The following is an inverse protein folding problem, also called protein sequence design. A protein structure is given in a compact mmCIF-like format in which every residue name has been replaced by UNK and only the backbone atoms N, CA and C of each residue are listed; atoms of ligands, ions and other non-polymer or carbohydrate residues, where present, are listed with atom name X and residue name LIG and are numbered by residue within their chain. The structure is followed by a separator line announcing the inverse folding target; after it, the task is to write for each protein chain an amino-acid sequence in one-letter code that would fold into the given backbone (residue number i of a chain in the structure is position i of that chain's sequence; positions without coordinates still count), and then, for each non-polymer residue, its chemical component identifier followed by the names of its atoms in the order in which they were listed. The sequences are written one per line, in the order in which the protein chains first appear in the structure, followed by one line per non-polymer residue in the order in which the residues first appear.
data_IF_261083777536
#
_entry.id   IF_261083777536
#
_cell.length_a   1.000
_cell.length_b   1.000
_cell.length_c   1.000
_cell.angle_alpha   90.00
_cell.angle_beta   90.00
_cell.angle_gamma   90.00
#
_symmetry.space_group_name_H-M   'P 1'
#
loop_
_entity.id
_entity.type
_entity.pdbx_description
1 polymer ?
#
# COMPACT_ATOMS: atom_id res chain seq x y z
N UNK A 1 -13.23 4.72 -5.51
CA UNK A 1 -13.00 4.02 -5.42
C UNK A 1 -11.31 3.15 -5.64
N UNK A 2 -10.61 3.05 -4.91
CA UNK A 2 -9.31 2.60 -5.00
C UNK A 2 -8.74 2.00 -5.02
N UNK A 3 -8.70 1.97 -6.62
CA UNK A 3 -7.78 0.77 -7.22
C UNK A 3 -6.55 0.26 -6.73
N UNK A 4 -6.27 -0.44 -5.28
CA UNK A 4 -4.74 -0.63 -5.18
C UNK A 4 -4.30 -1.97 -6.05
N UNK A 5 -4.06 -1.48 -7.30
CA UNK A 5 -3.35 -2.68 -8.52
C UNK A 5 -1.94 -2.85 -7.90
N UNK A 6 -1.33 -3.40 -7.51
CA UNK A 6 0.16 -2.93 -7.64
C UNK A 6 1.07 -1.88 -8.50
N UNK A 7 2.09 -1.87 -8.25
CA UNK A 7 2.39 -0.96 -9.56
C UNK A 7 3.66 -0.97 -10.11
N UNK A 8 3.75 -0.96 -11.47
CA UNK A 8 4.61 -1.42 -12.52
C UNK A 8 5.78 -0.96 -11.98
N UNK A 9 6.95 -1.62 -12.69
CA UNK A 9 8.46 -1.89 -12.39
C UNK A 9 8.57 -0.08 -12.09
N UNK A 10 8.20 0.93 -13.25
CA UNK A 10 8.62 2.25 -13.40
C UNK A 10 7.84 3.07 -11.92
N UNK A 11 6.79 2.59 -11.45
CA UNK A 11 6.18 3.52 -10.91
C UNK A 11 6.79 2.93 -9.32
N UNK A 12 7.03 1.98 -8.96
CA UNK A 12 7.78 1.60 -7.50
C UNK A 12 9.19 1.91 -7.73
N UNK A 13 10.28 2.49 -8.81
CA UNK A 13 11.19 2.42 -8.59
C UNK A 13 11.40 4.43 -8.60
N UNK A 14 10.15 5.18 -9.30
CA UNK A 14 10.30 6.23 -8.55
C UNK A 14 9.45 6.30 -7.05
N UNK A 15 8.76 5.73 -6.71
CA UNK A 15 8.58 5.54 -4.89
C UNK A 15 9.63 5.15 -4.15
N UNK A 16 10.28 4.37 -4.77
CA UNK A 16 11.87 4.02 -4.13
C UNK A 16 12.60 5.01 -3.84
N UNK A 17 12.86 5.71 -5.21
CA UNK A 17 13.60 6.83 -5.04
C UNK A 17 13.49 7.51 -3.97
N UNK A 18 12.27 8.23 -3.83
CA UNK A 18 11.58 9.12 -2.79
C UNK A 18 11.39 8.67 -1.41
N UNK A 19 11.23 7.59 -1.88
CA UNK A 19 11.34 6.62 0.05
C UNK A 19 13.11 7.07 0.34
N UNK A 20 13.91 6.46 -0.54
CA UNK A 20 15.14 6.19 -0.06
C UNK A 20 15.59 7.81 0.13
N UNK A 21 15.79 9.03 -0.24
CA UNK A 21 15.95 10.28 -0.36
C UNK A 21 15.07 10.66 0.72
N UNK A 22 13.83 10.71 0.39
CA UNK A 22 13.35 11.55 1.53
C UNK A 22 13.42 11.18 2.75
N UNK A 23 12.94 10.09 2.52
CA UNK A 23 13.03 8.70 4.45
C UNK A 23 11.40 9.91 4.56
N UNK A 24 11.51 9.42 6.00
CA UNK A 24 10.11 9.91 6.31
C UNK A 24 9.83 11.40 6.84
N UNK A 25 10.36 11.88 6.20
CA UNK A 25 10.18 13.82 6.22
C UNK A 25 9.12 13.89 4.92
N UNK A 26 8.61 15.20 5.21
CA UNK A 26 7.63 15.73 4.58
C UNK A 26 8.46 17.04 3.50
N UNK A 27 7.99 16.31 2.13
CA UNK A 27 9.03 16.86 1.00
C UNK A 27 7.51 17.83 0.39
N UNK A 28 8.05 18.67 -0.46
CA UNK A 28 6.61 19.12 -1.34
C UNK A 28 7.05 18.77 -2.95
N UNK A 29 6.22 19.18 -3.50
CA UNK A 29 5.85 18.80 -5.17
C UNK A 29 7.33 18.78 -5.72
N UNK A 30 7.58 20.04 -5.93
CA UNK A 30 8.93 20.51 -6.16
C UNK A 30 10.39 19.62 -6.09
N UNK A 31 10.86 19.75 -5.18
CA UNK A 31 11.66 18.68 -4.57
C UNK A 31 11.47 17.16 -5.13
N UNK A 32 10.06 16.49 -4.87
CA UNK A 32 9.77 15.14 -5.73
C UNK A 32 10.04 15.16 -7.29
N UNK A 33 9.49 16.25 -7.57
CA UNK A 33 10.02 16.51 -9.22
C UNK A 33 11.14 16.61 -10.11
N UNK A 34 11.94 17.20 -9.00
CA UNK A 34 13.45 17.08 -9.18
C UNK A 34 14.38 16.10 -8.87
N UNK A 35 14.04 15.27 -8.19
CA UNK A 35 14.47 14.05 -7.86
C UNK A 35 14.24 13.26 -9.04
N UNK A 36 12.91 13.18 -9.46
CA UNK A 36 12.31 11.96 -10.30
C UNK A 36 12.43 12.25 -11.72
N UNK A 37 12.60 13.43 -12.13
CA UNK A 37 12.68 14.42 -13.16
C UNK A 37 13.86 13.64 -14.19
N UNK A 38 14.93 13.31 -13.64
CA UNK A 38 15.89 12.46 -14.46
C UNK A 38 15.49 10.96 -14.97
N UNK A 39 14.67 10.53 -13.87
CA UNK A 39 14.36 9.23 -14.33
C UNK A 39 13.55 8.97 -15.22
N UNK A 40 12.35 9.94 -15.34
CA UNK A 40 11.44 10.07 -16.02
C UNK A 40 11.66 10.61 -17.37
N UNK A 41 12.50 11.42 -17.34
CA UNK A 41 12.50 12.13 -18.41
C UNK A 41 12.32 13.33 -18.89
N UNK A 42 11.59 14.04 -18.01
CA UNK A 42 11.19 15.71 -17.75
C UNK A 42 10.15 16.06 -16.25
N UNK A 43 9.81 17.36 -16.17
CA UNK A 43 9.40 17.78 -14.98
C UNK A 43 7.90 17.53 -14.98
N UNK A 44 7.40 17.22 -16.15
CA UNK A 44 5.51 17.02 -16.41
C UNK A 44 5.23 15.40 -16.56
N UNK A 45 5.98 14.63 -16.53
CA UNK A 45 6.34 13.12 -15.58
C UNK A 45 6.28 13.17 -14.53
N UNK A 46 7.33 14.06 -14.56
CA UNK A 46 7.68 13.64 -12.80
C UNK A 46 6.57 14.04 -11.80
N UNK A 47 5.96 15.37 -11.81
CA UNK A 47 4.40 15.62 -11.50
C UNK A 47 3.62 14.73 -11.64
N UNK A 48 3.23 14.14 -12.83
CA UNK A 48 2.30 12.72 -13.17
C UNK A 48 2.32 11.90 -12.36
N UNK A 49 3.75 11.12 -12.10
CA UNK A 49 3.98 10.04 -11.36
C UNK A 49 3.92 10.64 -9.39
N UNK A 50 4.17 12.02 -9.08
CA UNK A 50 3.70 11.69 -8.04
C UNK A 50 2.11 11.81 -7.79
N UNK A 51 1.58 12.49 -8.50
CA UNK A 51 0.41 12.29 -8.25
C UNK A 51 -0.67 10.82 -8.40
N UNK A 52 0.05 10.12 -9.21
CA UNK A 52 -0.18 8.55 -9.58
C UNK A 52 0.04 8.11 -7.74
N UNK A 53 1.01 8.14 -7.52
CA UNK A 53 1.59 7.47 -6.28
C UNK A 53 0.96 7.86 -5.13
N UNK A 54 0.75 9.11 -5.08
CA UNK A 54 -0.66 9.25 -4.32
C UNK A 54 -1.74 8.37 -4.41
N UNK A 55 -2.15 8.35 -5.56
CA UNK A 55 -3.41 7.68 -5.69
C UNK A 55 -3.59 6.38 -5.54
N UNK A 56 -2.10 5.60 -5.72
CA UNK A 56 -2.27 4.43 -5.11
C UNK A 56 -1.90 4.16 -3.71
N UNK A 57 -1.65 4.82 -3.25
CA UNK A 57 -1.72 4.93 -1.27
C UNK A 57 -0.31 4.68 -1.55
N UNK A 58 1.18 4.73 -1.98
CA UNK A 58 2.03 5.00 -1.68
C UNK A 58 2.79 6.43 -1.37
N UNK A 59 2.65 7.35 -1.19
CA UNK A 59 2.62 8.66 -0.86
C UNK A 59 1.65 9.43 -0.12
N UNK A 60 1.81 9.70 0.39
CA UNK A 60 0.58 10.13 1.95
C UNK A 60 0.68 11.71 1.49
N UNK A 61 -0.67 12.50 1.23
CA UNK A 61 -0.58 13.67 0.95
C UNK A 61 -1.10 14.70 2.54
N UNK A 62 -0.03 15.29 3.21
CA UNK A 62 0.08 15.42 4.54
C UNK A 62 -0.56 17.29 4.28
N UNK A 63 -0.50 18.19 3.24
CA UNK A 63 -0.84 19.12 2.97
C UNK A 63 -0.74 19.43 1.78
N UNK A 64 -1.60 20.37 1.10
CA UNK A 64 -0.84 20.92 -0.49
C UNK A 64 0.28 21.17 -0.94
N UNK A 65 0.20 20.36 -1.78
CA UNK A 65 1.22 20.06 -2.59
C UNK A 65 2.73 19.47 -1.55
N UNK A 66 2.60 19.16 -0.52
CA UNK A 66 3.45 18.46 0.37
C UNK A 66 3.05 16.82 1.19
N UNK A 67 4.19 15.73 0.78
CA UNK A 67 3.90 14.35 0.65
C UNK A 67 5.02 13.91 1.62
N UNK A 68 4.42 12.62 2.19
CA UNK A 68 5.74 11.69 2.87
C UNK A 68 5.82 10.24 2.13
N UNK A 69 6.69 9.92 1.99
CA UNK A 69 6.57 8.28 1.53
C UNK A 69 6.25 7.47 2.80
N UNK A 70 5.51 6.45 2.19
CA UNK A 70 5.12 5.64 3.15
C UNK A 70 5.80 4.56 3.75
N UNK A 71 6.07 3.71 4.57
CA UNK A 71 6.86 2.64 5.06
C UNK A 71 6.81 1.79 3.74
N UNK A 72 7.55 1.11 3.63
CA UNK A 72 8.32 -0.32 2.79
C UNK A 72 7.46 -1.42 3.18
N UNK A 73 7.93 -1.24 4.12
CA UNK A 73 7.06 -2.64 5.21
C UNK A 73 5.84 -2.07 5.45
N UNK A 74 5.47 -1.63 5.53
CA UNK A 74 3.64 -1.27 5.83
C UNK A 74 2.98 -1.43 4.39
N UNK A 75 3.84 -0.91 3.04
CA UNK A 75 2.81 -1.40 1.88
C UNK A 75 3.11 -2.62 1.64
N UNK A 76 4.70 -3.15 1.81
CA UNK A 76 4.63 -4.61 1.21
C UNK A 76 4.02 -5.70 2.41
N UNK A 77 3.16 -4.97 3.22
CA UNK A 77 2.61 -5.63 4.58
C UNK A 77 1.09 -5.68 3.81
N UNK A 78 0.49 -4.84 3.32
CA UNK A 78 -0.75 -4.37 3.03
C UNK A 78 -1.37 -5.11 1.77
N UNK A 79 0.00 -5.32 1.06
CA UNK A 79 -0.53 -6.01 -0.25
C UNK A 79 -0.60 -7.36 0.51
N UNK A 80 0.25 -8.11 0.82
CA UNK A 80 0.78 -9.49 1.18
C UNK A 80 -0.79 -10.07 1.85
N UNK A 81 -1.45 -9.09 2.87
CA UNK A 81 -2.28 -9.49 3.66
C UNK A 81 -3.66 -9.32 2.52
N UNK A 82 -4.05 -8.67 1.51
CA UNK A 82 -4.52 -8.78 0.62
C UNK A 82 -4.53 -9.33 -0.26
N UNK A 83 -3.50 -9.90 -0.71
CA UNK A 83 -3.05 -11.24 -1.83
C UNK A 83 -3.61 -12.44 -1.14
N UNK A 84 -2.80 -12.82 0.23
CA UNK A 84 -3.69 -14.05 1.35
C UNK A 84 -4.99 -13.40 1.08
N UNK A 85 -6.02 -12.82 1.67
CA UNK A 85 -7.24 -12.89 2.10
C UNK A 85 -7.89 -12.68 0.70
N UNK A 86 -7.76 -12.29 -0.39
CA UNK A 86 -8.16 -12.63 -1.78
C UNK A 86 -8.37 -14.40 -1.90
N UNK A 87 -6.72 -15.19 -1.43
CA UNK A 87 -6.60 -16.43 -1.78
C UNK A 87 -7.67 -17.60 -1.02
N UNK A 88 -8.19 -17.23 0.28
CA UNK A 88 -8.63 -17.40 1.67
C UNK A 88 -10.10 -17.31 0.62
N UNK A 89 -10.55 -16.29 0.64
CA UNK A 89 -11.86 -15.89 0.03
C UNK A 89 -12.44 -17.02 -1.22
N UNK A 90 -11.80 -17.38 -1.98
CA UNK A 90 -11.39 -18.88 -3.10
C UNK A 90 -11.67 -19.77 -2.63
N UNK A 91 -11.26 -19.78 -1.67
CA UNK A 91 -11.33 -21.01 -0.32
C UNK A 91 -12.77 -21.35 0.46
N UNK A 92 -13.81 -20.48 0.66
CA UNK A 92 -14.54 -19.87 0.94
C UNK A 92 -14.50 -20.06 2.53
N UNK A 93 -13.59 -19.04 2.73
CA UNK A 93 -13.62 -18.52 4.10
C UNK A 93 -14.28 -16.95 3.82
N UNK A 94 -14.48 -16.69 4.98
CA UNK A 94 -15.15 -15.24 5.33
C UNK A 94 -14.22 -14.22 6.26
N UNK A 95 -13.52 -13.47 5.57
CA UNK A 95 -12.33 -13.08 5.88
C UNK A 95 -12.07 -11.41 5.90
N UNK A 96 -11.65 -10.83 7.01
CA UNK A 96 -11.31 -9.49 6.50
C UNK A 96 -9.59 -8.79 6.98
N UNK A 97 -9.32 -7.95 5.98
CA UNK A 97 -7.85 -7.50 6.18
C UNK A 97 -8.03 -7.00 7.37
N UNK A 98 -7.16 -6.56 8.69
CA UNK A 98 -7.03 -5.96 9.78
C UNK A 98 -5.72 -5.12 9.41
N UNK A 99 -5.10 -4.21 10.46
CA UNK A 99 -3.88 -4.07 9.80
C UNK A 99 -2.56 -4.72 9.67
N UNK A 100 -2.71 -5.47 10.32
CA UNK A 100 -1.04 -5.91 11.05
C UNK A 100 -1.52 -8.17 10.56
N UNK A 101 -2.55 -8.29 10.49
CA UNK A 101 -3.51 -9.81 9.82
C UNK A 101 -4.41 -9.84 9.45
N UNK A 102 -4.94 -10.82 8.84
CA UNK A 102 -6.14 -10.95 8.15
C UNK A 102 -7.43 -12.08 9.86
N UNK A 103 -8.26 -11.44 9.98
CA UNK A 103 -9.33 -12.39 10.63
C UNK A 103 -10.27 -13.30 9.98
N UNK A 104 -10.60 -14.28 10.30
CA UNK A 104 -11.09 -15.29 9.69
C UNK A 104 -12.42 -15.28 10.91
N UNK A 105 -13.41 -15.20 10.36
CA UNK A 105 -14.89 -15.43 10.73
C UNK A 105 -15.50 -16.33 10.59
N UNK A 106 -15.57 -17.36 9.16
CA UNK A 106 -16.02 -18.31 8.71
C UNK A 106 -15.33 -18.96 7.82
N UNK A 107 -15.30 -20.61 7.81
CA UNK A 107 -14.47 -21.24 6.74
C UNK A 107 -14.68 -22.77 7.01
N UNK A 108 -13.98 -23.37 6.07
CA UNK A 108 -13.58 -24.48 6.22
C UNK A 108 -12.45 -24.76 7.57
N UNK A 109 -12.60 -26.12 7.92
CA UNK A 109 -12.00 -26.75 9.31
C UNK A 109 -10.65 -27.36 8.54
N UNK A 110 -9.47 -27.48 8.63
CA UNK A 110 -8.88 -27.22 10.10
C UNK A 110 -8.02 -25.49 9.40
N UNK A 111 -8.72 -24.37 10.51
CA UNK A 111 -7.84 -22.73 10.05
C UNK A 111 -6.18 -22.81 9.32
N UNK A 112 -5.87 -22.60 8.51
CA UNK A 112 -4.77 -22.76 8.10
C UNK A 112 -3.34 -21.90 9.16
N UNK A 113 -2.68 -22.75 9.41
CA UNK A 113 -1.50 -22.26 10.56
C UNK A 113 -0.46 -21.21 9.61
N UNK A 114 -0.75 -19.68 10.05
CA UNK A 114 0.54 -19.09 9.61
C UNK A 114 -0.07 -17.83 10.80
N UNK A 115 1.09 -17.13 10.92
CA UNK A 115 1.25 -15.66 11.75
C UNK A 115 0.31 -15.06 11.41
N UNK A 116 -0.26 -14.48 10.32
CA UNK A 116 -0.74 -13.20 9.83
C UNK A 116 -2.85 -13.69 9.80
N UNK A 117 -2.88 -14.93 10.16
CA UNK A 117 -4.17 -15.66 9.70
C UNK A 117 -4.88 -15.54 11.32
N UNK A 118 -5.90 -14.98 11.96
CA UNK A 118 -6.15 -15.10 13.31
C UNK A 118 -7.40 -15.30 13.07
N UNK A 119 -8.07 -16.61 14.16
CA UNK A 119 -9.51 -16.48 14.13
C UNK A 119 -10.40 -15.36 14.69
N UNK A 120 -11.53 -15.08 14.34
CA UNK A 120 -12.18 -13.54 15.00
C UNK A 120 -13.74 -14.03 15.71
N UNK A 121 -14.06 -13.59 16.35
CA UNK A 121 -15.68 -13.58 16.72
C UNK A 121 -16.30 -12.48 16.37
N UNK A 122 -17.44 -13.16 15.36
CA UNK A 122 -18.46 -11.53 15.02
C UNK A 122 -18.46 -11.18 16.27
N UNK A 123 -18.36 -9.76 16.63
CA UNK A 123 -19.13 -9.27 17.51
C UNK A 123 -20.16 -9.05 17.02
N UNK A 124 -21.10 -9.45 17.97
CA UNK A 124 -22.61 -9.04 17.72
C UNK A 124 -23.08 -8.03 18.99
N UNK A 125 -23.36 -7.25 17.97
CA UNK A 125 -23.44 -5.84 18.71
C UNK A 125 -24.92 -6.07 19.32
N UNK A 126 -25.24 -6.76 20.50
CA UNK A 126 -25.99 -6.16 21.82
C UNK A 126 -26.79 -5.01 21.47
#
# INVERSE_FOLDING_TARGET
MFSRRWPRRREFLAYYMLYRFMGDRVFDLGEAVDLLAPMLGGKRLAARMVKRLVRQGFLERVEPLRYRARSIDELLLDALLHYMASRLRRRGYRVEVREDHICVYEGPEPLPSHPLVKRCQSSSSS
#
